data_IF_978074997667
#
_entry.id   IF_978074997667
#
_cell.length_a   1.000
_cell.length_b   1.000
_cell.length_c   1.000
_cell.angle_alpha   90.00
_cell.angle_beta   90.00
_cell.angle_gamma   90.00
#
_symmetry.space_group_name_H-M   'P 1'
#
loop_
_entity.id
_entity.type
_entity.pdbx_description
1 polymer ?
#
# COMPACT_ATOMS: atom_id res chain seq x y z
N UNK A 1 -6.58 -23.33 -33.64
CA UNK A 1 -6.05 -22.26 -33.88
C UNK A 1 -6.67 -20.86 -33.91
N UNK A 2 -8.18 -21.70 -34.14
CA UNK A 2 -8.93 -19.97 -34.55
C UNK A 2 -9.19 -19.40 -32.61
N UNK A 3 -9.83 -20.60 -32.43
CA UNK A 3 -10.05 -20.46 -30.53
C UNK A 3 -9.61 -19.51 -29.73
N UNK A 4 -7.91 -20.10 -29.76
CA UNK A 4 -6.77 -19.47 -29.08
C UNK A 4 -6.71 -17.98 -29.36
N UNK A 5 -6.97 -17.37 -30.99
CA UNK A 5 -6.48 -16.10 -31.62
C UNK A 5 -7.11 -15.18 -31.00
N UNK A 6 -8.56 -15.96 -31.07
CA UNK A 6 -9.98 -14.97 -30.37
C UNK A 6 -10.09 -14.56 -28.80
N UNK A 7 -9.20 -15.79 -28.20
CA UNK A 7 -9.13 -15.49 -26.63
C UNK A 7 -8.25 -14.52 -26.67
N UNK A 8 -7.02 -14.68 -27.02
CA UNK A 8 -5.88 -13.88 -27.08
C UNK A 8 -6.62 -12.26 -27.09
N UNK A 9 -7.00 -11.83 -28.22
CA UNK A 9 -7.50 -10.96 -28.82
C UNK A 9 -8.37 -10.17 -27.83
N UNK A 10 -9.47 -11.16 -27.15
CA UNK A 10 -9.95 -10.37 -26.22
C UNK A 10 -9.51 -10.22 -24.71
N UNK A 11 -8.71 -10.91 -24.17
CA UNK A 11 -7.79 -10.58 -23.91
C UNK A 11 -7.17 -9.26 -23.59
N UNK A 12 -6.31 -9.05 -25.06
CA UNK A 12 -5.50 -7.39 -24.75
C UNK A 12 -6.95 -6.64 -25.11
N UNK A 13 -8.03 -6.62 -25.91
CA UNK A 13 -8.78 -5.62 -25.63
C UNK A 13 -9.15 -5.31 -24.40
N UNK A 14 -9.33 -6.31 -23.44
CA UNK A 14 -9.92 -6.22 -21.82
C UNK A 14 -8.74 -5.77 -21.30
N UNK A 15 -7.18 -5.96 -21.34
CA UNK A 15 -5.95 -5.09 -20.68
C UNK A 15 -6.05 -3.99 -21.03
N UNK A 16 -6.19 -3.21 -22.36
CA UNK A 16 -6.36 -1.93 -23.13
C UNK A 16 -7.52 -0.96 -22.29
N UNK A 17 -8.39 -1.53 -22.11
CA UNK A 17 -9.79 -1.10 -21.43
C UNK A 17 -9.25 -0.83 -20.31
N UNK A 18 -8.62 -1.86 -19.23
CA UNK A 18 -8.71 -1.99 -17.88
C UNK A 18 -7.20 -0.62 -17.78
N UNK A 19 -6.19 -0.58 -18.88
CA UNK A 19 -5.42 0.51 -19.17
C UNK A 19 -5.48 2.17 -18.55
N UNK A 20 -6.93 2.19 -19.76
CA UNK A 20 -7.87 3.44 -20.00
C UNK A 20 -8.48 3.73 -18.69
N UNK A 21 -8.79 2.77 -18.32
CA UNK A 21 -9.65 2.78 -16.75
C UNK A 21 -8.27 2.97 -15.95
N UNK A 22 -7.86 2.87 -15.47
CA UNK A 22 -6.83 2.78 -14.63
C UNK A 22 -6.10 4.36 -14.58
N UNK A 23 -5.63 4.63 -15.88
CA UNK A 23 -5.20 5.79 -15.92
C UNK A 23 -6.09 7.23 -15.95
N UNK A 24 -7.36 6.72 -16.28
CA UNK A 24 -8.98 7.64 -15.94
C UNK A 24 -8.51 7.97 -14.32
N UNK A 25 -8.47 6.67 -13.72
CA UNK A 25 -8.91 6.56 -12.01
C UNK A 25 -7.28 7.10 -11.45
N UNK A 26 -6.30 7.51 -11.93
CA UNK A 26 -4.80 7.84 -11.32
C UNK A 26 -5.14 9.63 -11.79
N UNK A 27 -6.13 9.61 -12.94
CA UNK A 27 -5.89 11.29 -13.09
C UNK A 27 -6.93 11.52 -11.90
N UNK A 28 -8.12 11.37 -11.90
CA UNK A 28 -8.59 11.69 -10.20
C UNK A 28 -7.92 11.51 -9.15
N UNK A 29 -7.20 10.60 -8.97
CA UNK A 29 -6.22 10.80 -8.08
C UNK A 29 -5.74 12.08 -7.56
N UNK A 30 -4.66 12.13 -8.65
CA UNK A 30 -3.73 13.34 -8.97
C UNK A 30 -4.80 14.34 -8.37
N UNK A 31 -5.71 15.01 -9.06
CA UNK A 31 -6.62 15.97 -8.90
C UNK A 31 -7.14 16.59 -7.62
N UNK A 32 -6.78 15.39 -6.77
CA UNK A 32 -6.99 15.57 -5.10
C UNK A 32 -6.17 16.62 -4.64
N UNK A 33 -7.00 17.45 -3.72
CA UNK A 33 -6.35 18.76 -3.51
C UNK A 33 -4.85 18.50 -2.53
N UNK A 34 -4.77 17.40 -1.79
CA UNK A 34 -3.74 16.41 -0.73
C UNK A 34 -2.73 15.92 -1.72
N UNK A 35 -3.32 16.07 -3.13
CA UNK A 35 -1.58 14.92 -3.43
C UNK A 35 -0.50 16.10 -3.45
N UNK A 36 -0.56 16.53 -3.98
CA UNK A 36 0.63 18.21 -3.88
C UNK A 36 2.05 17.35 -4.19
N UNK A 37 2.58 17.57 -2.48
CA UNK A 37 4.16 16.97 -2.38
C UNK A 37 3.49 15.89 -1.57
N UNK A 38 3.11 15.06 -2.01
CA UNK A 38 2.35 13.69 -0.77
C UNK A 38 2.61 12.68 -1.67
N UNK A 39 2.72 12.08 -0.73
CA UNK A 39 3.24 10.10 -1.26
C UNK A 39 1.54 9.53 -1.09
N UNK A 40 1.37 8.88 -1.91
CA UNK A 40 0.36 7.99 -2.73
C UNK A 40 0.43 6.76 -1.83
N UNK A 41 -0.02 6.40 -1.11
CA UNK A 41 0.32 4.96 -0.74
C UNK A 41 -1.08 4.16 -0.85
N UNK A 42 -1.34 3.04 -2.25
CA UNK A 42 -2.00 2.12 -2.22
C UNK A 42 -2.13 1.01 -1.25
N UNK A 43 -2.95 0.57 -0.16
CA UNK A 43 -2.84 -0.22 0.69
C UNK A 43 -4.11 -1.74 0.43
N UNK A 44 -3.95 -2.68 -0.97
CA UNK A 44 -4.60 -3.40 -1.69
C UNK A 44 -4.81 -4.78 -0.62
N UNK A 45 -4.72 -4.77 0.73
CA UNK A 45 -4.77 -6.23 1.51
C UNK A 45 -5.38 -6.54 2.36
N UNK A 46 -5.72 -6.60 2.98
CA UNK A 46 -6.54 -6.57 4.24
C UNK A 46 -5.98 -7.18 5.26
N UNK A 47 -4.84 -7.91 4.91
CA UNK A 47 -3.10 -8.14 6.10
C UNK A 47 -3.25 -7.20 6.82
N UNK A 48 -2.74 -7.80 7.88
CA UNK A 48 -2.89 -6.48 9.56
C UNK A 48 -1.30 -6.35 9.54
N UNK A 49 -0.24 -7.42 8.94
CA UNK A 49 1.17 -6.92 9.34
C UNK A 49 1.26 -5.91 8.50
N UNK A 50 0.92 -5.78 7.11
CA UNK A 50 1.63 -4.70 5.68
C UNK A 50 0.62 -3.59 6.44
N UNK A 51 -1.08 -3.52 6.62
CA UNK A 51 -1.56 -2.47 6.94
C UNK A 51 -0.95 -1.56 8.18
N UNK A 52 -0.52 -2.85 8.93
CA UNK A 52 0.46 -2.19 10.39
C UNK A 52 1.74 -1.49 9.97
N UNK A 53 2.76 -2.33 9.56
CA UNK A 53 3.96 -1.50 9.20
C UNK A 53 3.79 -0.70 7.90
N UNK A 54 3.10 -0.44 7.32
CA UNK A 54 2.54 0.51 6.38
C UNK A 54 2.64 2.36 7.08
N UNK A 55 1.59 1.68 8.52
CA UNK A 55 1.44 2.89 9.20
C UNK A 55 2.73 3.31 10.20
N UNK A 56 3.16 2.48 10.53
CA UNK A 56 4.27 2.18 11.19
C UNK A 56 5.52 3.14 10.83
N UNK A 57 5.35 2.79 9.56
CA UNK A 57 7.10 3.16 8.95
C UNK A 57 6.90 4.36 7.69
N UNK A 58 5.44 5.15 8.15
CA UNK A 58 5.27 5.88 7.18
C UNK A 58 5.97 7.33 7.45
N UNK A 59 6.12 7.83 8.45
CA UNK A 59 6.66 9.39 9.03
C UNK A 59 8.89 8.83 8.50
N UNK A 60 8.80 7.75 9.10
CA UNK A 60 11.03 7.83 8.00
C UNK A 60 10.60 7.56 6.44
N UNK A 61 9.74 7.00 5.94
CA UNK A 61 9.64 6.82 4.27
C UNK A 61 9.53 8.31 3.78
N UNK A 62 8.35 9.04 4.28
CA UNK A 62 7.95 10.48 4.16
C UNK A 62 9.73 11.43 4.30
N UNK A 63 9.95 11.14 5.12
CA UNK A 63 11.30 12.24 5.37
C UNK A 63 12.19 11.78 4.43
N UNK A 64 12.29 10.44 3.94
CA UNK A 64 13.64 10.16 3.52
C UNK A 64 13.13 10.54 1.56
N UNK A 65 11.79 10.61 1.35
CA UNK A 65 11.36 10.67 0.17
C UNK A 65 11.46 12.23 0.00
N UNK A 66 11.22 13.09 0.96
CA UNK A 66 10.85 14.43 0.92
C UNK A 66 9.61 14.49 0.70
N UNK A 67 8.58 13.96 1.10
CA UNK A 67 7.20 14.43 0.88
C UNK A 67 6.27 14.53 2.46
N UNK A 68 5.46 15.73 2.18
CA UNK A 68 5.32 16.06 3.67
C UNK A 68 4.15 15.62 4.02
N UNK A 69 2.82 15.24 3.40
CA UNK A 69 2.05 14.37 3.56
C UNK A 69 1.92 12.65 2.81
N UNK A 70 0.84 11.99 3.25
CA UNK A 70 0.70 10.87 2.44
C UNK A 70 -0.76 10.88 2.35
N UNK A 71 -1.27 10.45 1.28
CA UNK A 71 -2.89 10.07 1.16
C UNK A 71 -2.38 8.51 0.55
N UNK A 72 -3.57 8.11 1.61
CA UNK A 72 -3.44 6.57 1.79
C UNK A 72 -4.69 6.16 0.97
N UNK A 73 -4.72 5.06 0.31
CA UNK A 73 -5.74 4.54 -0.12
C UNK A 73 -6.03 3.19 -0.33
N UNK A 74 -7.14 2.81 0.47
CA UNK A 74 -7.46 1.99 1.41
C UNK A 74 -8.31 1.13 1.21
N UNK A 75 -9.49 0.11 1.41
CA UNK A 75 -10.31 -0.57 2.12
C UNK A 75 -10.76 -1.17 2.98
N UNK A 76 -9.69 -1.30 3.59
CA UNK A 76 -9.57 -1.62 5.22
C UNK A 76 -10.06 -0.82 6.50
N UNK A 77 -11.17 -0.78 6.96
CA UNK A 77 -11.90 0.07 7.95
C UNK A 77 -10.41 0.82 9.02
N UNK A 78 -9.52 -0.49 9.13
CA UNK A 78 -8.80 -0.63 10.54
C UNK A 78 -7.69 0.97 10.15
N UNK A 79 -7.42 0.42 9.01
CA UNK A 79 -6.61 1.75 8.48
C UNK A 79 -6.81 3.15 8.64
N UNK A 80 -7.96 3.55 8.13
CA UNK A 80 -8.99 4.65 8.41
C UNK A 80 -9.24 4.95 10.00
N UNK A 81 -9.46 3.94 11.03
CA UNK A 81 -9.51 4.11 12.36
C UNK A 81 -8.24 4.31 12.83
N UNK A 82 -7.18 3.73 12.78
CA UNK A 82 -5.68 3.99 13.18
C UNK A 82 -5.16 4.89 13.03
N UNK A 83 -4.90 5.18 11.38
CA UNK A 83 -3.75 5.94 11.09
C UNK A 83 -3.35 7.21 11.83
N UNK A 84 -4.51 8.07 12.22
CA UNK A 84 -4.17 9.24 13.14
C UNK A 84 -3.32 9.21 14.16
N UNK A 85 -3.40 7.96 14.63
CA UNK A 85 -2.54 7.40 15.86
C UNK A 85 -0.81 7.17 15.43
N UNK A 86 -0.84 7.23 13.76
CA UNK A 86 0.72 6.92 13.66
C UNK A 86 1.51 8.18 13.10
N UNK A 87 0.40 8.64 12.66
CA UNK A 87 0.82 9.94 11.85
C UNK A 87 -0.37 11.12 11.92
N UNK A 88 -0.29 12.57 12.17
CA UNK A 88 -0.72 13.37 11.81
C UNK A 88 -1.00 14.55 9.91
N UNK A 89 0.07 13.70 9.33
CA UNK A 89 0.43 13.94 8.09
C UNK A 89 0.04 12.87 7.58
N UNK A 90 -1.20 12.07 7.65
CA UNK A 90 -2.34 11.43 6.78
C UNK A 90 -3.37 11.71 6.30
N UNK A 91 -3.84 11.52 5.36
CA UNK A 91 -5.26 11.16 5.23
C UNK A 91 -5.38 10.07 4.43
N UNK A 92 -6.79 9.69 5.05
CA UNK A 92 -7.16 8.15 4.56
C UNK A 92 -8.12 8.19 3.69
N UNK A 93 -8.28 7.76 2.57
CA UNK A 93 -9.59 7.39 1.79
C UNK A 93 -9.60 6.25 1.18
N UNK A 94 -11.04 5.93 1.40
CA UNK A 94 -11.86 4.57 0.64
C UNK A 94 -11.60 4.92 -0.57
N UNK A 95 -10.89 3.60 -1.27
CA UNK A 95 -11.18 2.93 -3.02
C UNK A 95 -11.17 1.73 -2.48
N UNK A 96 -12.39 1.03 -3.35
CA UNK A 96 -12.08 0.06 -3.59
C UNK A 96 -11.48 -1.16 -4.08
N UNK A 97 -11.40 -2.34 -3.71
CA UNK A 97 -10.60 -2.87 -4.20
C UNK A 97 -10.31 -3.59 -6.05
N UNK A 98 -11.61 -3.25 -6.88
CA UNK A 98 -11.75 -3.04 -8.32
C UNK A 98 -10.34 -1.92 -8.87
N UNK A 99 -10.84 -0.70 -7.79
CA UNK A 99 -10.14 0.33 -8.55
C UNK A 99 -8.47 0.05 -8.34
N UNK A 100 -7.93 -0.28 -7.08
CA UNK A 100 -6.82 -0.58 -7.01
C UNK A 100 -6.65 -1.28 -7.20
N UNK A 101 -6.88 -2.59 -8.20
CA UNK A 101 -6.60 -3.56 -9.33
C UNK A 101 -6.45 -2.97 -10.59
N UNK A 102 -7.23 -2.14 -10.74
CA UNK A 102 -6.79 -1.27 -12.17
C UNK A 102 -4.79 -0.80 -11.75
N UNK A 103 -5.35 0.06 -10.91
CA UNK A 103 -4.00 1.02 -10.66
C UNK A 103 -2.96 0.21 -10.04
N UNK A 104 -2.77 -0.93 -9.37
CA UNK A 104 -1.69 -2.12 -9.69
C UNK A 104 -1.18 -2.13 -10.80
N UNK A 105 -2.45 -3.15 -12.03
CA UNK A 105 -2.16 -3.62 -13.09
C UNK A 105 -1.16 -2.46 -13.79
N UNK A 106 -1.85 -1.36 -14.27
CA UNK A 106 -1.03 0.17 -14.69
C UNK A 106 0.17 0.14 -14.06
N UNK A 107 0.28 -0.01 -12.65
CA UNK A 107 2.07 -0.05 -12.27
C UNK A 107 2.90 -1.07 -12.71
N UNK A 108 2.09 -2.50 -12.64
CA UNK A 108 3.33 -3.05 -13.23
C UNK A 108 3.32 -3.19 -14.61
N UNK A 109 2.62 -2.08 -15.55
CA UNK A 109 3.22 -1.71 -17.24
C UNK A 109 4.45 -1.01 -17.44
N UNK A 110 4.86 -0.01 -16.16
CA UNK A 110 5.49 1.15 -16.38
C UNK A 110 5.36 1.54 -14.57
N UNK A 111 6.55 1.95 -14.02
CA UNK A 111 6.44 2.88 -13.05
C UNK A 111 6.14 4.40 -13.59
N UNK A 112 5.04 4.56 -13.51
CA UNK A 112 4.37 6.06 -14.25
C UNK A 112 4.12 7.10 -13.15
N UNK A 113 4.72 6.64 -11.79
CA UNK A 113 4.40 7.93 -10.95
C UNK A 113 5.26 8.01 -9.74
N UNK A 114 6.46 8.89 -9.62
CA UNK A 114 6.98 8.07 -8.33
C UNK A 114 6.62 8.30 -6.68
N UNK A 115 5.79 8.78 -6.72
CA UNK A 115 4.36 9.03 -5.37
C UNK A 115 3.56 7.93 -5.28
N UNK A 116 3.70 7.12 -5.91
CA UNK A 116 2.88 5.55 -6.14
C UNK A 116 3.57 5.18 -5.23
N UNK A 117 3.18 4.08 -3.90
CA UNK A 117 3.56 3.33 -3.48
C UNK A 117 2.99 2.17 -3.33
N UNK A 118 2.78 1.01 -3.56
CA UNK A 118 2.00 -0.18 -3.33
C UNK A 118 2.59 -0.97 -1.72
N UNK A 119 2.07 -0.77 -0.77
CA UNK A 119 2.02 -1.10 0.49
C UNK A 119 1.98 -2.76 0.56
N UNK A 120 2.30 -3.57 0.01
CA UNK A 120 2.17 -5.09 0.03
C UNK A 120 3.30 -5.51 -0.33
N UNK A 121 3.61 -7.21 -0.06
CA UNK A 121 4.67 -8.12 -0.01
C UNK A 121 4.11 -8.99 -1.29
N UNK A 122 3.29 -8.72 -1.59
CA UNK A 122 2.21 -10.22 -2.42
C UNK A 122 1.45 -9.72 -3.57
N UNK A 123 1.10 -7.89 -3.27
CA UNK A 123 0.69 -7.13 -4.33
C UNK A 123 1.60 -6.21 -4.76
N UNK A 124 1.21 -5.57 -6.10
CA UNK A 124 0.82 -6.68 -6.86
C UNK A 124 1.15 -7.82 -7.79
N UNK A 125 0.15 -8.44 -8.35
CA UNK A 125 0.65 -9.97 -9.01
C UNK A 125 2.53 -9.90 -9.58
N UNK A 126 2.83 -10.79 -9.31
CA UNK A 126 4.48 -11.17 -9.20
C UNK A 126 5.50 -10.53 -8.44
N UNK A 127 4.51 -10.15 -6.80
CA UNK A 127 5.44 -10.09 -5.76
C UNK A 127 5.55 -11.46 -5.17
N UNK A 128 6.62 -11.92 -4.75
CA UNK A 128 6.38 -13.03 -4.15
C UNK A 128 7.65 -12.76 -2.61
N UNK A 129 7.50 -11.98 -2.27
CA UNK A 129 8.79 -12.03 -0.91
C UNK A 129 8.44 -12.91 0.44
N UNK A 130 7.22 -13.52 0.52
CA UNK A 130 7.00 -14.80 1.20
C UNK A 130 8.26 -15.14 1.37
N UNK A 131 8.76 -15.92 0.19
CA UNK A 131 9.50 -16.76 0.30
C UNK A 131 11.27 -16.59 1.04
N UNK A 132 11.24 -15.13 1.26
CA UNK A 132 12.49 -15.09 1.86
C UNK A 132 11.53 -14.77 3.51
N UNK A 133 10.71 -14.73 3.78
CA UNK A 133 10.07 -14.84 5.60
C UNK A 133 10.98 -15.58 5.95
N UNK A 134 11.37 -16.02 7.11
CA UNK A 134 11.99 -16.59 8.33
C UNK A 134 13.26 -17.75 7.71
N UNK A 135 13.50 -17.39 6.74
CA UNK A 135 15.24 -17.43 6.37
C UNK A 135 15.98 -16.64 7.10
N UNK A 136 17.12 -16.94 7.51
CA UNK A 136 17.84 -15.92 8.20
C UNK A 136 17.56 -15.56 9.34
N UNK A 137 16.29 -15.49 9.99
CA UNK A 137 15.66 -14.98 10.95
C UNK A 137 15.37 -13.51 9.90
N UNK A 138 15.04 -13.08 8.93
CA UNK A 138 14.25 -12.32 8.17
C UNK A 138 12.90 -12.05 8.27
N UNK A 139 12.29 -10.89 9.09
CA UNK A 139 10.86 -10.81 9.59
C UNK A 139 10.47 -10.05 8.24
N UNK A 140 8.43 -10.33 8.92
CA UNK A 140 7.96 -9.72 7.48
C UNK A 140 8.00 -7.78 7.84
N UNK A 141 8.60 -7.42 9.08
CA UNK A 141 8.48 -6.07 9.69
C UNK A 141 9.96 -5.71 8.70
N UNK A 142 10.86 -6.26 8.55
CA UNK A 142 11.86 -5.69 7.88
C UNK A 142 12.00 -5.99 6.31
N UNK A 143 11.58 -7.18 5.69
CA UNK A 143 11.20 -7.35 4.53
C UNK A 143 10.47 -5.47 3.95
N UNK A 144 9.34 -5.30 4.69
CA UNK A 144 8.61 -4.49 4.60
C UNK A 144 9.28 -3.13 4.19
N UNK A 145 9.86 -2.91 5.50
CA UNK A 145 10.65 -1.49 5.33
C UNK A 145 11.70 -1.47 4.30
N UNK A 146 12.33 -2.27 4.23
CA UNK A 146 13.70 -2.48 3.22
C UNK A 146 12.82 -2.21 1.69
N UNK A 147 11.70 -3.82 1.72
CA UNK A 147 11.36 -3.47 0.12
C UNK A 147 10.83 -2.90 -0.12
N UNK A 148 9.48 -2.62 0.52
CA UNK A 148 8.68 -1.58 -0.07
C UNK A 148 9.01 0.10 0.09
N UNK A 149 9.56 0.23 1.60
CA UNK A 149 9.70 1.93 1.67
C UNK A 149 11.04 2.19 1.79
N UNK A 150 12.24 0.97 1.06
CA UNK A 150 13.26 1.56 0.96
C UNK A 150 14.34 1.97 2.29
N UNK A 151 13.83 1.95 3.35
CA UNK A 151 14.56 2.43 4.33
C UNK A 151 15.95 1.53 4.93
N UNK A 152 16.53 1.91 4.62
CA UNK A 152 18.25 1.24 4.88
C UNK A 152 18.99 2.36 5.65
N UNK A 153 19.66 2.15 6.74
CA UNK A 153 19.84 0.95 7.28
C UNK A 153 17.96 0.62 8.04
N UNK A 154 17.66 -0.92 8.15
CA UNK A 154 16.45 -1.08 8.94
C UNK A 154 16.57 -0.67 9.82
N UNK A 155 15.71 0.13 11.18
CA UNK A 155 15.75 0.21 12.44
C UNK A 155 14.06 -0.26 12.80
N UNK A 156 13.91 -0.87 13.66
CA UNK A 156 12.58 -1.40 14.27
C UNK A 156 12.31 -0.02 15.24
N UNK A 157 10.90 0.06 15.08
CA UNK A 157 9.87 1.09 15.65
C UNK A 157 8.90 0.47 16.64
N UNK A 158 8.50 1.11 17.39
CA UNK A 158 7.39 0.94 18.46
C UNK A 158 6.00 1.04 18.11
N UNK A 159 5.22 0.80 17.71
CA UNK A 159 3.87 1.40 18.27
C UNK A 159 3.68 2.26 18.08
N UNK A 160 2.61 3.09 18.45
CA UNK A 160 2.11 4.21 19.31
C UNK A 160 1.24 3.60 20.36
N UNK A 161 1.22 4.35 21.05
CA UNK A 161 0.66 4.18 22.63
C UNK A 161 -0.89 4.76 22.18
N UNK A 162 -1.40 3.73 22.70
CA UNK A 162 -3.27 3.97 22.44
C UNK A 162 -3.81 3.23 24.39
N UNK A 163 -4.43 4.68 24.83
CA UNK A 163 -4.53 4.76 25.88
C UNK A 163 -6.38 4.16 26.13
N UNK A 164 -6.83 3.66 25.30
CA UNK A 164 -8.25 3.00 24.86
C UNK A 164 -8.30 1.98 24.83
N UNK A 165 -9.68 1.37 24.58
CA UNK A 165 -10.59 0.30 25.16
C UNK A 165 -10.74 -0.51 23.86
N UNK A 166 -11.14 0.15 22.93
CA UNK A 166 -11.05 -0.78 21.08
C UNK A 166 -10.20 -1.64 21.16
N UNK A 167 -10.98 -3.03 21.43
CA UNK A 167 -10.14 -4.21 21.40
C UNK A 167 -9.90 -4.44 19.78
N UNK A 168 -10.43 -4.22 18.74
CA UNK A 168 -10.17 -4.00 17.53
C UNK A 168 -8.28 -3.21 17.29
N UNK A 169 -9.19 -1.99 17.90
CA UNK A 169 -7.63 -1.45 17.61
C UNK A 169 -6.43 -1.83 18.37
N UNK A 170 -6.82 -2.68 19.50
CA UNK A 170 -5.44 -3.17 20.52
C UNK A 170 -4.95 -4.37 19.42
N UNK A 171 -5.54 -5.12 18.93
CA UNK A 171 -5.55 -5.93 18.05
C UNK A 171 -4.39 -5.81 16.95
N UNK A 172 -5.01 -4.97 16.16
CA UNK A 172 -4.62 -4.03 15.26
C UNK A 172 -2.76 -3.48 15.65
N UNK A 173 -2.67 -3.02 16.53
CA UNK A 173 -1.29 -2.51 17.30
C UNK A 173 -0.16 -3.75 17.09
N UNK A 174 -1.49 -4.61 17.75
CA UNK A 174 -0.35 -5.67 18.73
C UNK A 174 0.43 -5.97 19.72
N UNK A 175 -0.89 -4.89 20.57
CA UNK A 175 -0.44 -4.66 22.11
C UNK A 175 -0.56 -5.43 22.80
N UNK A 176 0.16 -6.90 23.41
CA UNK A 176 -0.68 -7.37 24.17
C UNK A 176 -0.49 -6.77 26.19
N UNK A 177 -1.32 -6.43 26.47
CA UNK A 177 -1.21 -5.96 27.71
C UNK A 177 0.19 -6.21 28.65
N UNK A 178 0.45 -5.10 29.00
CA UNK A 178 1.62 -5.25 30.20
C UNK A 178 1.34 -5.56 31.20
#
# INVERSE_FOLDING_TARGET
>A
MDKQLKRVRKELLKNLLDCYLAWWEWHKITRLKEVGHSAIILLPSLKRDYNFYALLYLEPMLKRRGYHNALILTYDPMVRETADLFSDRVTVKFYTRKKMELIMKYACLYQFDSRLIIGSLEEPAGRDANTLIGKNGITVEEIFALGVYQLTPFIRRKPPKYDGWDEKIVDFLGVEDC
#
